data_IF_547233585939
#
_entry.id   IF_547233585939
#
_cell.length_a   1.000
_cell.length_b   1.000
_cell.length_c   1.000
_cell.angle_alpha   90.00
_cell.angle_beta   90.00
_cell.angle_gamma   90.00
#
_symmetry.space_group_name_H-M   'P 1'
#
loop_
_entity.id
_entity.type
_entity.pdbx_description
1 polymer ?
#
# COMPACT_ATOMS: atom_id res chain seq x y z
N UNK A 1 14.31 24.92 8.07
CA UNK A 1 13.81 24.30 6.87
C UNK A 1 12.78 25.05 6.68
N UNK A 2 12.41 26.02 5.54
CA UNK A 2 11.72 26.98 5.00
C UNK A 2 10.80 26.32 3.99
N UNK A 3 9.96 25.72 3.98
CA UNK A 3 8.74 24.67 3.33
C UNK A 3 8.17 25.96 2.35
N UNK A 4 7.99 27.34 2.86
CA UNK A 4 7.86 28.57 1.48
C UNK A 4 8.48 29.30 0.69
N UNK A 5 9.73 29.02 1.02
CA UNK A 5 11.06 29.66 0.43
C UNK A 5 10.86 28.76 -1.28
N UNK A 6 10.39 29.58 -2.07
CA UNK A 6 10.04 29.35 -3.27
C UNK A 6 11.81 29.28 -4.34
N UNK A 7 11.63 28.61 -5.05
CA UNK A 7 12.61 28.48 -6.06
C UNK A 7 12.72 30.09 -6.69
N UNK A 8 14.12 30.81 -7.34
CA UNK A 8 14.18 31.41 -8.11
C UNK A 8 13.69 31.28 -9.50
N UNK A 9 14.21 29.87 -10.37
CA UNK A 9 13.30 29.23 -12.00
C UNK A 9 12.92 28.33 -10.90
N UNK A 10 12.03 28.17 -12.50
CA UNK A 10 11.61 26.54 -12.29
C UNK A 10 12.71 25.25 -12.55
N UNK A 11 12.64 24.29 -11.35
CA UNK A 11 13.76 23.16 -11.83
C UNK A 11 13.25 22.45 -12.99
N UNK A 12 14.22 21.80 -13.38
CA UNK A 12 14.25 20.74 -14.35
C UNK A 12 13.99 19.28 -13.55
N UNK A 13 12.35 18.79 -14.34
CA UNK A 13 11.94 17.63 -13.81
C UNK A 13 12.78 16.73 -14.42
N UNK A 14 14.23 16.80 -15.01
CA UNK A 14 15.10 15.76 -15.30
C UNK A 14 16.10 16.21 -14.60
N UNK A 15 16.19 16.93 -13.34
CA UNK A 15 17.45 17.19 -12.30
C UNK A 15 16.39 16.11 -10.84
N UNK A 16 15.07 15.73 -10.97
CA UNK A 16 14.53 15.34 -9.32
C UNK A 16 15.19 13.96 -9.74
N UNK A 17 15.65 12.87 -10.58
CA UNK A 17 16.41 11.78 -10.49
C UNK A 17 17.28 11.56 -11.41
N UNK A 18 18.62 10.53 -10.81
CA UNK A 18 19.48 10.61 -11.54
C UNK A 18 19.08 10.21 -12.72
N UNK A 19 20.43 10.16 -13.88
CA UNK A 19 19.99 9.53 -15.31
C UNK A 19 20.28 8.36 -15.10
N UNK A 20 21.01 7.42 -13.82
CA UNK A 20 21.17 6.39 -13.48
C UNK A 20 19.58 4.95 -13.29
N UNK A 21 18.61 6.26 -13.11
CA UNK A 21 17.29 5.67 -12.60
C UNK A 21 15.94 5.30 -13.78
N UNK A 22 15.79 4.06 -13.24
CA UNK A 22 15.45 2.62 -14.37
C UNK A 22 13.81 3.53 -15.18
N UNK A 23 13.35 4.62 -14.65
CA UNK A 23 12.34 4.99 -15.51
C UNK A 23 12.51 5.99 -16.70
N UNK A 24 13.99 6.06 -16.78
CA UNK A 24 14.46 6.24 -17.93
C UNK A 24 14.52 5.45 -19.03
N UNK A 25 14.80 4.78 -18.71
CA UNK A 25 14.59 3.20 -19.12
C UNK A 25 13.06 2.91 -20.37
N UNK A 26 12.25 3.12 -18.75
CA UNK A 26 11.15 2.54 -19.30
C UNK A 26 10.35 3.61 -20.34
N UNK A 27 10.45 4.38 -20.06
CA UNK A 27 10.33 5.94 -20.77
C UNK A 27 11.13 5.88 -22.28
N UNK A 28 12.11 5.62 -22.52
CA UNK A 28 12.88 5.11 -24.30
C UNK A 28 12.72 3.77 -24.54
N UNK A 29 12.15 3.07 -23.71
CA UNK A 29 11.38 1.58 -23.86
C UNK A 29 10.28 1.48 -25.00
N UNK A 30 9.24 2.69 -24.13
CA UNK A 30 8.48 2.80 -25.08
C UNK A 30 8.28 3.95 -25.99
N UNK A 31 9.08 4.81 -26.15
CA UNK A 31 9.37 5.58 -27.32
C UNK A 31 9.71 4.90 -28.31
N UNK A 32 10.68 3.50 -28.17
CA UNK A 32 10.85 2.69 -29.17
C UNK A 32 10.02 1.82 -29.53
N UNK A 33 8.60 1.98 -29.13
CA UNK A 33 7.66 0.52 -29.35
C UNK A 33 6.69 1.19 -30.44
N UNK A 34 6.03 0.19 -31.10
CA UNK A 34 5.03 0.45 -32.15
C UNK A 34 3.83 0.83 -31.47
N UNK A 35 3.59 2.18 -30.87
CA UNK A 35 1.85 2.29 -30.49
C UNK A 35 1.15 3.16 -30.99
N UNK A 36 1.48 2.75 -32.29
CA UNK A 36 0.27 2.85 -33.30
C UNK A 36 -1.11 3.11 -33.40
N UNK A 37 -1.37 1.53 -32.65
CA UNK A 37 -2.47 0.99 -32.71
C UNK A 37 -3.33 1.88 -31.21
N UNK A 38 -2.62 2.26 -30.06
CA UNK A 38 -3.07 3.02 -28.84
C UNK A 38 -3.39 4.51 -29.37
N UNK A 39 -2.59 4.79 -30.44
CA UNK A 39 -3.12 6.62 -30.90
C UNK A 39 -4.24 5.88 -32.22
N UNK A 40 -4.33 5.09 -32.54
CA UNK A 40 -5.78 5.49 -33.53
C UNK A 40 -6.90 5.12 -32.29
N UNK A 41 -6.98 4.26 -30.96
CA UNK A 41 -8.06 4.36 -30.16
C UNK A 41 -8.34 5.45 -29.78
N UNK A 42 -7.42 6.68 -29.66
CA UNK A 42 -7.84 7.71 -29.29
C UNK A 42 -7.50 8.76 -29.87
N UNK A 43 -8.32 9.90 -30.00
CA UNK A 43 -8.02 11.35 -30.15
C UNK A 43 -7.35 12.00 -29.55
N UNK A 44 -6.24 12.40 -29.52
CA UNK A 44 -5.29 13.20 -28.96
C UNK A 44 -5.26 14.83 -29.64
N UNK A 45 -6.50 15.19 -29.17
CA UNK A 45 -6.85 16.68 -29.78
C UNK A 45 -8.15 16.95 -30.15
N UNK A 46 -8.52 18.06 -30.48
CA UNK A 46 -9.68 18.47 -30.86
C UNK A 46 -10.54 19.89 -30.47
N UNK A 47 -11.91 19.80 -30.12
CA UNK A 47 -12.26 21.19 -29.24
C UNK A 47 -12.33 20.65 -27.63
N UNK A 48 -11.88 21.07 -27.20
CA UNK A 48 -11.79 20.74 -25.63
C UNK A 48 -10.33 20.76 -25.16
N UNK A 49 -9.92 20.40 -24.09
CA UNK A 49 -9.02 19.60 -23.56
C UNK A 49 -8.47 18.54 -23.93
N UNK A 50 -7.52 18.19 -25.06
CA UNK A 50 -6.43 16.97 -25.23
C UNK A 50 -6.52 16.04 -24.71
N UNK A 51 -6.74 14.78 -25.16
CA UNK A 51 -6.89 13.64 -23.86
C UNK A 51 -4.85 13.77 -23.67
N UNK A 52 -4.63 12.62 -22.75
CA UNK A 52 -3.92 12.30 -22.43
C UNK A 52 -2.61 11.53 -23.35
N UNK A 53 -0.99 11.77 -23.56
CA UNK A 53 -0.84 10.79 -24.39
C UNK A 53 -0.87 9.77 -24.06
N UNK A 54 -1.25 8.41 -25.16
CA UNK A 54 -1.02 7.14 -24.83
C UNK A 54 0.10 6.21 -24.55
N UNK A 55 1.44 7.07 -24.99
CA UNK A 55 2.59 6.82 -24.62
C UNK A 55 2.97 6.86 -23.03
N UNK A 56 2.17 8.08 -23.09
CA UNK A 56 2.34 8.12 -21.24
C UNK A 56 2.08 7.49 -20.44
N UNK A 57 0.38 7.25 -20.65
CA UNK A 57 -0.52 6.30 -20.11
C UNK A 57 -0.12 5.05 -20.31
N UNK A 58 0.62 4.04 -21.08
CA UNK A 58 1.38 3.11 -21.58
C UNK A 58 2.17 2.88 -20.72
N UNK A 59 3.53 4.16 -20.64
CA UNK A 59 4.55 4.30 -20.06
C UNK A 59 4.08 3.80 -18.49
N UNK A 60 3.01 4.79 -17.68
CA UNK A 60 2.70 4.98 -16.61
C UNK A 60 2.48 3.62 -16.01
N UNK A 61 1.04 2.57 -17.11
CA UNK A 61 0.85 1.30 -16.56
C UNK A 61 1.68 0.09 -16.29
N UNK A 62 3.00 0.05 -17.19
CA UNK A 62 3.99 -0.43 -17.19
C UNK A 62 4.78 -0.65 -15.82
N UNK A 63 5.23 1.29 -15.63
CA UNK A 63 5.67 1.08 -14.60
C UNK A 63 4.83 0.64 -13.38
N UNK A 64 3.96 1.10 -13.08
CA UNK A 64 2.89 0.59 -11.80
C UNK A 64 3.24 -0.93 -11.77
N UNK A 65 3.00 -1.50 -12.78
CA UNK A 65 3.03 -3.20 -13.14
C UNK A 65 4.35 -3.86 -12.55
N UNK A 66 5.49 -2.91 -12.72
CA UNK A 66 6.46 -3.20 -12.73
C UNK A 66 6.72 -3.17 -10.84
N UNK A 67 6.20 -2.39 -10.57
CA UNK A 67 6.42 -2.25 -9.32
C UNK A 67 5.35 -3.16 -8.45
N UNK A 68 4.30 -3.81 -8.86
CA UNK A 68 3.28 -4.27 -7.98
C UNK A 68 1.86 -3.76 -7.84
N UNK A 69 1.95 -2.44 -8.63
CA UNK A 69 0.76 -1.45 -8.65
C UNK A 69 -0.20 -1.51 -9.29
N UNK A 70 -1.45 -2.55 -8.32
CA UNK A 70 -2.79 -2.53 -9.58
C UNK A 70 -3.91 -2.15 -9.06
N UNK A 71 -4.07 -0.96 -8.60
CA UNK A 71 -4.93 0.21 -8.31
C UNK A 71 -4.55 1.22 -9.00
N UNK A 72 -6.13 1.58 -9.97
CA UNK A 72 -6.05 3.44 -10.71
C UNK A 72 -5.76 4.27 -9.39
N UNK A 73 -6.31 4.11 -8.47
CA UNK A 73 -6.19 5.10 -7.32
C UNK A 73 -4.81 5.00 -6.77
N UNK A 74 -4.58 4.22 -6.74
CA UNK A 74 -2.61 3.74 -6.15
C UNK A 74 -1.79 4.81 -7.08
N UNK A 75 -2.28 4.77 -8.56
CA UNK A 75 -1.40 5.11 -9.64
C UNK A 75 -1.94 6.43 -9.39
N UNK A 76 -3.14 7.11 -9.16
CA UNK A 76 -3.14 8.60 -9.22
C UNK A 76 -2.25 9.51 -8.19
N UNK A 77 -2.57 8.83 -6.95
CA UNK A 77 -1.57 9.40 -5.69
C UNK A 77 -0.55 8.89 -5.85
N UNK A 78 0.88 8.21 -6.57
CA UNK A 78 1.94 7.79 -7.16
C UNK A 78 1.93 8.97 -7.71
N UNK A 79 1.37 9.59 -8.82
CA UNK A 79 1.10 10.94 -10.01
C UNK A 79 1.20 12.04 -9.35
N UNK A 80 0.99 12.15 -7.83
CA UNK A 80 1.00 12.88 -6.91
C UNK A 80 1.94 13.24 -5.88
N UNK A 81 2.70 12.12 -5.56
CA UNK A 81 3.65 11.87 -4.74
C UNK A 81 5.05 11.52 -4.96
N UNK A 82 5.02 10.58 -6.11
CA UNK A 82 6.21 10.13 -6.01
C UNK A 82 7.14 10.18 -7.56
N UNK A 83 8.17 10.88 -7.24
CA UNK A 83 8.85 11.53 -8.48
C UNK A 83 9.00 10.85 -10.00
N UNK A 84 9.02 9.69 -9.84
CA UNK A 84 9.01 8.87 -11.33
C UNK A 84 7.73 9.06 -11.79
N UNK A 85 6.44 8.69 -11.05
CA UNK A 85 5.52 8.74 -11.90
C UNK A 85 4.82 10.15 -12.28
N UNK A 86 5.55 11.59 -11.28
CA UNK A 86 5.57 12.62 -12.09
C UNK A 86 5.99 12.84 -13.11
N UNK A 87 7.55 12.69 -13.28
CA UNK A 87 8.18 12.45 -14.40
C UNK A 87 7.54 12.01 -15.85
N UNK A 88 6.88 10.67 -15.79
CA UNK A 88 6.42 9.89 -16.69
C UNK A 88 4.86 11.05 -17.21
N UNK A 89 4.18 11.54 -15.93
CA UNK A 89 3.06 12.22 -16.79
C UNK A 89 3.65 13.72 -16.73
N UNK A 90 4.86 14.45 -16.95
CA UNK A 90 5.30 15.23 -16.67
C UNK A 90 4.60 16.16 -16.36
N UNK A 91 3.96 16.25 -14.81
CA UNK A 91 3.20 17.26 -14.34
C UNK A 91 1.97 16.96 -14.41
N UNK A 92 1.49 16.73 -15.20
CA UNK A 92 0.32 16.40 -16.18
C UNK A 92 -0.51 15.00 -15.62
N UNK A 93 -1.14 14.86 -14.26
CA UNK A 93 -1.57 13.76 -13.42
C UNK A 93 -2.73 13.14 -14.05
N UNK A 94 -3.08 11.73 -14.52
CA UNK A 94 -4.06 11.61 -15.15
C UNK A 94 -4.67 11.06 -13.33
N UNK A 95 -6.40 11.30 -13.50
CA UNK A 95 -7.24 10.63 -12.76
C UNK A 95 -7.36 9.26 -12.97
N UNK A 96 -7.52 8.64 -11.61
CA UNK A 96 -7.70 7.15 -11.96
C UNK A 96 -9.06 6.40 -12.85
N UNK A 97 -9.95 7.47 -12.53
CA UNK A 97 -11.29 6.67 -13.95
C UNK A 97 -10.60 6.90 -15.13
N UNK A 98 -9.68 7.96 -15.59
CA UNK A 98 -8.74 7.99 -16.52
C UNK A 98 -7.75 6.88 -17.16
N UNK A 99 -6.89 6.19 -16.20
CA UNK A 99 -6.33 5.44 -16.02
C UNK A 99 -7.13 4.06 -16.27
N UNK A 100 -8.12 3.77 -15.54
CA UNK A 100 -8.76 2.56 -15.08
C UNK A 100 -9.89 2.16 -16.95
N UNK A 101 -10.21 3.39 -17.27
CA UNK A 101 -10.93 3.41 -19.25
C UNK A 101 -9.54 3.58 -19.74
N UNK A 102 -8.60 3.76 -19.63
CA UNK A 102 -7.55 3.46 -20.39
C UNK A 102 -6.95 2.21 -20.76
N UNK A 103 -6.73 1.58 -19.52
CA UNK A 103 -6.59 0.15 -19.49
C UNK A 103 -7.94 -0.72 -20.16
N UNK A 104 -8.82 -0.07 -19.88
CA UNK A 104 -10.11 -1.44 -20.38
C UNK A 104 -10.14 -1.44 -21.71
N UNK A 105 -9.87 0.19 -22.41
CA UNK A 105 -9.90 0.24 -23.74
C UNK A 105 -9.26 -0.53 -24.19
N UNK A 106 -7.69 -0.13 -23.75
CA UNK A 106 -6.69 -0.82 -24.59
C UNK A 106 -6.09 -2.27 -24.57
N UNK A 107 -6.70 -2.51 -23.25
CA UNK A 107 -6.28 -4.43 -22.58
C UNK A 107 -5.26 -4.85 -23.32
N UNK A 108 -6.15 -5.31 -24.38
CA UNK A 108 -5.57 -6.35 -25.56
C UNK A 108 -3.72 -5.98 -26.16
N UNK A 109 -4.28 -4.83 -26.19
CA UNK A 109 -2.86 -4.02 -26.87
C UNK A 109 -2.02 -3.58 -25.91
N UNK A 110 -2.19 -3.05 -24.74
CA UNK A 110 -1.51 -2.58 -23.57
C UNK A 110 -0.75 -4.10 -22.75
N UNK A 111 -1.84 -5.34 -23.01
CA UNK A 111 -0.95 -6.46 -22.47
C UNK A 111 0.10 -7.11 -23.71
N UNK A 112 0.44 -6.63 -24.63
CA UNK A 112 1.07 -6.73 -25.80
C UNK A 112 1.74 -6.22 -25.52
N UNK A 113 1.82 -4.88 -25.59
CA UNK A 113 3.34 -3.55 -25.49
C UNK A 113 3.74 -3.82 -24.00
N UNK A 114 2.73 -4.32 -22.87
CA UNK A 114 3.93 -4.61 -21.66
C UNK A 114 4.71 -5.86 -21.80
N UNK A 115 4.36 -6.83 -22.20
CA UNK A 115 5.07 -8.01 -22.96
C UNK A 115 6.26 -7.91 -23.41
N UNK A 116 6.40 -6.67 -24.66
CA UNK A 116 7.02 -6.55 -24.90
C UNK A 116 8.52 -5.33 -24.66
N UNK A 117 8.07 -5.02 -23.93
CA UNK A 117 8.88 -4.03 -22.66
C UNK A 117 9.41 -4.72 -21.76
N UNK A 118 8.66 -5.88 -21.07
CA UNK A 118 9.19 -6.76 -19.94
C UNK A 118 10.18 -7.20 -20.69
N UNK A 119 10.07 -7.99 -22.10
CA UNK A 119 11.14 -8.88 -22.77
C UNK A 119 12.40 -8.33 -22.98
N UNK A 120 12.21 -6.78 -23.25
CA UNK A 120 13.33 -5.56 -24.03
C UNK A 120 14.19 -5.76 -22.42
N UNK A 121 13.47 -5.15 -21.35
CA UNK A 121 14.15 -5.05 -20.09
C UNK A 121 14.99 -6.47 -20.02
N UNK A 122 14.45 -7.78 -19.89
CA UNK A 122 14.88 -8.99 -19.91
C UNK A 122 16.36 -9.10 -20.76
N UNK A 123 16.10 -9.02 -22.03
CA UNK A 123 17.27 -8.48 -22.98
C UNK A 123 18.28 -7.50 -22.50
N UNK A 124 17.92 -6.60 -21.63
CA UNK A 124 18.85 -5.71 -21.53
C UNK A 124 20.08 -5.87 -20.89
N UNK A 125 19.21 -6.95 -19.63
CA UNK A 125 20.07 -7.51 -18.68
C UNK A 125 19.52 -6.91 -16.97
N UNK A 126 18.49 -5.96 -17.37
CA UNK A 126 17.64 -5.77 -16.30
C UNK A 126 16.94 -6.43 -15.14
N UNK A 127 17.23 -8.05 -15.91
CA UNK A 127 16.03 -8.94 -14.64
C UNK A 127 16.30 -10.63 -15.54
N UNK A 128 15.77 -11.75 -14.56
CA UNK A 128 15.70 -12.58 -15.46
C UNK A 128 14.11 -12.80 -15.54
N UNK A 129 13.93 -13.07 -16.20
CA UNK A 129 11.80 -12.86 -16.77
C UNK A 129 12.07 -14.65 -16.86
N UNK A 130 11.98 -15.13 -15.29
CA UNK A 130 11.66 -16.14 -15.06
C UNK A 130 12.65 -17.36 -14.97
N UNK A 131 13.87 -17.70 -14.10
CA UNK A 131 14.24 -18.69 -13.29
C UNK A 131 13.63 -19.02 -11.89
N UNK A 132 12.60 -19.59 -12.04
CA UNK A 132 12.08 -20.62 -10.93
C UNK A 132 13.11 -21.74 -10.90
N UNK A 133 13.79 -21.93 -9.90
CA UNK A 133 14.72 -22.78 -10.47
C UNK A 133 14.24 -24.29 -9.60
N UNK A 134 13.84 -24.66 -10.21
CA UNK A 134 13.29 -26.17 -10.15
C UNK A 134 14.70 -26.87 -10.07
N UNK A 135 14.96 -27.29 -8.79
CA UNK A 135 15.99 -28.06 -8.76
C UNK A 135 15.99 -29.80 -9.30
N UNK A 136 16.38 -29.78 -10.44
CA UNK A 136 16.10 -30.92 -11.76
C UNK A 136 17.53 -31.50 -10.91
N UNK A 137 17.09 -32.65 -10.54
CA UNK A 137 17.84 -33.91 -10.17
C UNK A 137 18.46 -34.02 -11.72
N UNK A 138 19.53 -33.93 -11.45
CA UNK A 138 20.76 -34.46 -12.36
C UNK A 138 20.39 -36.28 -12.76
N UNK A 139 19.59 -36.50 -14.15
CA UNK A 139 19.70 -37.74 -14.83
C UNK A 139 20.90 -37.54 -15.88
N UNK A 140 21.80 -38.43 -15.55
CA UNK A 140 23.11 -38.74 -16.19
C UNK A 140 22.75 -39.08 -17.79
N UNK A 141 22.64 -38.29 -18.73
CA UNK A 141 22.31 -38.40 -20.43
C UNK A 141 23.90 -38.21 -20.93
N UNK A 142 24.27 -39.05 -21.56
CA UNK A 142 25.29 -39.25 -22.13
C UNK A 142 25.12 -38.33 -23.20
N UNK A 143 25.11 -37.15 -23.22
CA UNK A 143 25.07 -36.14 -24.49
C UNK A 143 26.46 -35.07 -24.36
N UNK A 144 27.37 -35.32 -25.35
CA UNK A 144 28.73 -34.64 -25.44
C UNK A 144 28.42 -33.14 -25.19
N UNK A 145 29.12 -32.37 -24.26
CA UNK A 145 28.85 -31.11 -23.98
C UNK A 145 29.37 -30.38 -25.07
N UNK A 146 30.14 -31.01 -25.73
CA UNK A 146 31.33 -30.22 -27.17
C UNK A 146 30.16 -30.04 -28.74
N UNK A 147 29.33 -31.24 -28.43
CA UNK A 147 28.13 -31.32 -29.49
C UNK A 147 27.05 -29.75 -29.60
N UNK A 148 26.63 -28.80 -28.63
CA UNK A 148 26.09 -27.93 -28.44
C UNK A 148 26.49 -26.61 -28.13
N UNK A 149 28.54 -26.64 -28.79
CA UNK A 149 28.98 -25.71 -28.52
C UNK A 149 29.00 -25.11 -30.32
N UNK A 150 28.42 -25.25 -30.86
CA UNK A 150 28.37 -24.67 -32.29
C UNK A 150 27.99 -23.49 -32.05
N UNK A 151 28.33 -22.25 -33.47
CA UNK A 151 27.81 -21.32 -33.31
C UNK A 151 26.28 -21.53 -33.46
N UNK A 152 25.62 -22.43 -34.58
CA UNK A 152 24.04 -22.78 -34.63
C UNK A 152 23.64 -23.25 -33.97
N UNK A 153 24.13 -24.04 -32.67
CA UNK A 153 23.44 -24.11 -31.45
C UNK A 153 23.61 -23.60 -30.40
N UNK A 154 24.33 -22.69 -30.35
CA UNK A 154 24.33 -21.47 -29.26
C UNK A 154 23.25 -20.21 -30.34
N UNK A 155 22.87 -20.13 -30.96
CA UNK A 155 22.24 -19.11 -31.40
C UNK A 155 20.96 -19.79 -31.47
N UNK A 156 20.27 -21.21 -31.57
CA UNK A 156 19.34 -21.79 -31.52
C UNK A 156 18.94 -21.89 -30.27
N UNK A 157 19.72 -22.37 -29.27
CA UNK A 157 19.44 -22.27 -27.86
C UNK A 157 18.74 -20.63 -27.44
N UNK A 158 19.74 -19.42 -27.66
CA UNK A 158 19.36 -18.20 -27.48
C UNK A 158 17.77 -18.06 -28.08
N UNK A 159 17.77 -18.42 -29.41
CA UNK A 159 16.01 -17.95 -29.96
C UNK A 159 15.19 -18.69 -29.22
N UNK A 160 15.83 -20.04 -28.84
CA UNK A 160 14.50 -20.98 -27.90
C UNK A 160 14.81 -19.75 -26.60
N UNK A 161 15.33 -19.58 -26.12
CA UNK A 161 15.29 -18.87 -24.78
C UNK A 161 14.57 -17.86 -24.72
N UNK A 162 15.06 -16.89 -25.66
CA UNK A 162 14.02 -15.60 -25.94
C UNK A 162 12.46 -15.88 -26.30
N UNK A 163 12.25 -17.23 -26.75
CA UNK A 163 10.90 -17.33 -26.82
C UNK A 163 10.33 -17.95 -25.57
N UNK A 164 10.43 -18.48 -24.90
CA UNK A 164 10.62 -18.31 -23.02
C UNK A 164 10.59 -17.43 -22.76
N UNK A 165 11.03 -16.32 -22.93
CA UNK A 165 11.24 -15.26 -22.11
C UNK A 165 10.15 -14.50 -22.50
N UNK A 166 9.70 -14.24 -23.89
CA UNK A 166 8.48 -13.66 -24.61
C UNK A 166 7.43 -14.26 -24.25
N UNK A 167 6.97 -15.81 -24.36
CA UNK A 167 6.17 -16.14 -23.30
C UNK A 167 5.56 -16.50 -22.31
N UNK A 168 6.38 -16.19 -20.94
CA UNK A 168 6.63 -15.49 -19.47
C UNK A 168 6.54 -14.13 -19.52
N UNK A 169 7.27 -13.11 -20.24
CA UNK A 169 6.36 -11.90 -20.44
C UNK A 169 5.11 -11.29 -20.98
N UNK A 170 4.70 -11.99 -21.38
CA UNK A 170 2.61 -12.42 -21.83
C UNK A 170 2.11 -12.92 -20.56
N UNK A 171 2.81 -13.83 -20.02
CA UNK A 171 2.23 -14.39 -19.03
C UNK A 171 2.00 -13.54 -17.85
N UNK A 172 3.08 -12.60 -17.40
CA UNK A 172 2.93 -11.43 -16.27
C UNK A 172 2.28 -10.46 -16.86
N UNK A 173 2.43 -10.21 -18.05
CA UNK A 173 1.29 -8.95 -18.25
C UNK A 173 -0.08 -8.92 -18.43
N UNK A 174 -0.65 -10.40 -18.75
CA UNK A 174 -1.67 -10.55 -18.45
C UNK A 174 -2.19 -10.68 -17.22
N UNK A 175 -1.46 -11.49 -16.23
CA UNK A 175 -1.63 -11.73 -14.87
C UNK A 175 -1.71 -10.24 -14.00
N UNK A 176 -0.85 -8.95 -14.63
CA UNK A 176 -1.29 -8.11 -13.91
C UNK A 176 -2.35 -6.81 -14.18
N UNK A 177 -2.53 -7.25 -15.92
CA UNK A 177 -3.88 -6.84 -16.37
C UNK A 177 -5.15 -6.93 -15.74
N UNK A 178 -5.03 -8.17 -15.38
CA UNK A 178 -5.95 -9.03 -14.85
C UNK A 178 -6.37 -8.74 -13.41
N UNK A 179 -5.39 -9.21 -12.64
CA UNK A 179 -5.41 -8.44 -11.12
C UNK A 179 -5.46 -6.61 -10.83
N UNK A 180 -5.20 -6.02 -11.81
CA UNK A 180 -5.66 -4.56 -11.58
C UNK A 180 -6.71 -4.13 -12.56
N UNK A 181 -7.70 -5.20 -13.40
CA UNK A 181 -9.29 -5.00 -13.48
C UNK A 181 -9.82 -5.52 -12.17
N UNK A 182 -9.38 -6.79 -11.46
CA UNK A 182 -9.64 -6.96 -10.31
C UNK A 182 -10.01 -6.05 -8.98
N UNK A 183 -8.66 -5.38 -9.06
CA UNK A 183 -8.50 -4.53 -7.56
C UNK A 183 -9.64 -3.14 -8.20
N UNK A 184 -9.22 -2.56 -9.26
CA UNK A 184 -10.08 -1.66 -9.86
C UNK A 184 -12.19 -1.83 -9.78
N UNK A 185 -12.47 -3.16 -10.05
CA UNK A 185 -13.43 -3.40 -9.36
C UNK A 185 -13.95 -3.50 -8.15
N UNK A 186 -13.31 -4.11 -7.31
CA UNK A 186 -13.32 -3.87 -5.90
C UNK A 186 -13.32 -2.56 -5.61
N UNK A 187 -12.86 -1.90 -5.56
CA UNK A 187 -12.06 -0.70 -5.15
C UNK A 187 -13.35 0.52 -5.22
N UNK A 188 -14.07 0.13 -6.67
CA UNK A 188 -15.55 0.85 -7.35
C UNK A 188 -16.26 0.15 -6.47
N UNK A 189 -17.02 -0.76 -6.07
CA UNK A 189 -17.76 -1.30 -4.97
C UNK A 189 -17.49 -0.61 -3.89
N UNK A 190 -16.51 -0.05 -3.54
CA UNK A 190 -15.95 -0.33 -2.02
C UNK A 190 -16.57 1.79 -1.90
N UNK A 191 -15.74 2.23 -2.95
CA UNK A 191 -15.61 4.13 -2.79
C UNK A 191 -16.82 4.49 -3.96
N UNK A 192 -17.30 4.10 -4.79
CA UNK A 192 -18.73 4.19 -5.73
C UNK A 192 -17.22 4.80 -6.70
N UNK A 193 -17.74 4.86 -8.27
CA UNK A 193 -17.15 4.65 -9.22
C UNK A 193 -16.21 5.83 -9.63
N UNK A 194 -16.36 7.21 -9.21
CA UNK A 194 -16.02 8.61 -8.95
C UNK A 194 -15.35 9.00 -7.89
N UNK A 195 -15.10 8.35 -6.41
CA UNK A 195 -14.51 8.49 -5.29
C UNK A 195 -12.98 7.87 -5.71
N UNK A 196 -12.23 8.36 -5.07
CA UNK A 196 -10.54 7.79 -4.51
C UNK A 196 -10.57 7.00 -3.27
N UNK A 197 -11.67 7.41 -2.42
CA UNK A 197 -11.69 6.68 -1.19
C UNK A 197 -10.76 7.34 -0.22
N UNK A 198 -10.05 8.34 -0.43
CA UNK A 198 -9.14 9.00 0.32
C UNK A 198 -8.77 10.61 0.56
N UNK A 199 -10.01 10.98 0.23
CA UNK A 199 -10.62 12.59 -0.19
C UNK A 199 -10.89 12.72 1.81
N UNK A 200 -10.29 13.68 2.03
CA UNK A 200 -10.14 14.69 2.89
C UNK A 200 -11.58 15.01 3.46
N UNK A 201 -12.35 14.96 4.35
CA UNK A 201 -13.65 15.95 4.36
C UNK A 201 -13.92 17.35 3.95
N UNK A 202 -15.00 18.29 2.98
CA UNK A 202 -14.29 19.52 3.01
C UNK A 202 -13.80 20.56 3.89
N UNK A 203 -14.53 20.12 5.01
CA UNK A 203 -14.13 21.54 6.40
C UNK A 203 -12.29 20.98 6.19
N UNK A 204 -12.10 19.94 6.35
CA UNK A 204 -10.00 20.04 6.84
C UNK A 204 -9.49 19.97 5.20
N UNK A 205 -10.29 20.50 3.95
CA UNK A 205 -9.29 20.38 2.62
C UNK A 205 -9.14 21.83 2.80
N UNK A 206 -9.50 23.05 3.54
CA UNK A 206 -8.84 24.53 3.44
C UNK A 206 -8.01 24.97 4.96
N UNK A 207 -6.82 25.32 4.20
CA UNK A 207 -5.86 25.26 5.45
C UNK A 207 -6.65 25.70 6.96
N UNK A 208 -7.19 26.92 6.78
CA UNK A 208 -7.73 27.83 7.84
C UNK A 208 -8.76 27.11 8.51
N UNK A 209 -9.52 26.68 7.84
CA UNK A 209 -10.47 25.47 8.85
C UNK A 209 -10.01 24.42 9.00
N UNK A 210 -8.73 24.05 8.64
CA UNK A 210 -8.29 22.52 9.29
C UNK A 210 -7.26 23.11 10.42
N UNK A 211 -6.94 23.79 10.49
CA UNK A 211 -6.22 24.30 11.40
C UNK A 211 -7.20 24.11 13.39
N UNK A 212 -8.05 25.16 12.98
CA UNK A 212 -9.29 25.07 13.75
C UNK A 212 -9.67 23.93 14.11
N UNK A 213 -9.84 22.73 13.24
CA UNK A 213 -10.76 21.48 13.60
C UNK A 213 -10.11 21.00 14.00
N UNK A 214 -8.54 20.79 13.68
CA UNK A 214 -7.34 20.14 14.60
C UNK A 214 -7.31 20.34 16.06
N UNK A 215 -7.33 21.72 15.87
CA UNK A 215 -7.85 22.08 17.99
C UNK A 215 -8.62 21.88 18.50
N UNK A 216 -9.69 22.36 18.00
CA UNK A 216 -10.83 21.68 18.47
C UNK A 216 -10.99 19.93 18.80
N UNK A 217 -10.39 19.03 18.01
CA UNK A 217 -10.12 17.96 18.03
C UNK A 217 -9.43 17.56 19.21
N UNK A 218 -8.11 18.45 19.19
CA UNK A 218 -6.98 18.54 20.29
C UNK A 218 -7.16 18.07 21.83
N UNK A 219 -8.56 19.43 21.46
CA UNK A 219 -9.46 19.70 23.17
C UNK A 219 -10.08 18.43 23.49
N UNK A 220 -10.95 18.02 22.62
CA UNK A 220 -11.50 16.96 22.89
C UNK A 220 -11.35 15.53 23.42
N UNK A 221 -9.90 15.48 22.34
CA UNK A 221 -9.08 14.26 22.73
C UNK A 221 -8.74 14.50 24.24
N UNK A 222 -7.75 15.05 24.58
CA UNK A 222 -7.57 15.74 26.05
C UNK A 222 -8.38 15.77 27.41
N UNK A 223 -10.06 16.23 26.62
CA UNK A 223 -11.07 16.17 27.67
C UNK A 223 -11.42 14.87 27.94
N UNK A 224 -11.06 14.08 26.95
CA UNK A 224 -11.99 12.34 27.03
C UNK A 224 -10.95 12.03 27.80
N UNK A 225 -9.62 12.31 27.63
CA UNK A 225 -8.23 11.77 28.66
C UNK A 225 -8.31 11.58 30.03
N UNK A 226 -8.64 13.48 30.00
CA UNK A 226 -8.76 13.24 31.70
C UNK A 226 -10.18 12.65 32.41
N UNK A 227 -11.43 13.09 31.98
CA UNK A 227 -12.91 12.01 32.31
C UNK A 227 -11.77 10.69 32.11
N UNK A 228 -11.33 9.84 31.54
CA UNK A 228 -11.21 8.76 31.66
C UNK A 228 -10.12 8.20 32.86
N UNK A 229 -9.36 9.36 32.99
CA UNK A 229 -8.32 9.73 33.99
C UNK A 229 -9.18 9.56 35.55
N UNK A 230 -10.10 10.65 35.78
CA UNK A 230 -10.79 11.00 36.44
C UNK A 230 -12.03 9.86 37.16
N UNK A 231 -12.63 9.07 35.87
CA UNK A 231 -13.11 8.18 36.22
C UNK A 231 -12.61 6.57 36.76
N UNK A 232 -11.38 6.60 36.22
CA UNK A 232 -10.54 5.58 36.87
C UNK A 232 -9.82 5.98 38.20
N UNK A 233 -9.70 7.05 38.58
CA UNK A 233 -9.39 7.82 39.84
C UNK A 233 -10.63 7.17 41.06
N UNK A 234 -11.55 7.88 40.21
CA UNK A 234 -12.88 7.56 41.38
C UNK A 234 -13.32 6.28 41.96
N UNK A 235 -13.15 5.26 40.72
CA UNK A 235 -13.46 3.63 40.82
C UNK A 235 -12.20 3.12 41.88
N UNK A 236 -10.85 3.75 41.56
CA UNK A 236 -10.08 3.36 42.47
C UNK A 236 -9.98 3.80 44.74
N UNK A 237 -10.54 5.05 44.39
CA UNK A 237 -11.04 6.04 45.60
C UNK A 237 -12.05 4.94 46.63
N UNK A 238 -13.33 4.81 45.39
CA UNK A 238 -14.63 3.74 46.08
C UNK A 238 -13.93 2.63 46.37
N UNK A 239 -12.91 1.76 45.93
CA UNK A 239 -12.21 0.33 45.91
C UNK A 239 -10.90 0.54 47.21
N UNK A 240 -10.49 1.32 47.35
CA UNK A 240 -9.25 1.99 48.47
C UNK A 240 -10.49 2.27 50.14
N UNK A 241 -11.51 3.40 49.76
CA UNK A 241 -12.58 3.47 50.59
C UNK A 241 -13.29 2.51 51.30
N UNK A 242 -13.61 1.56 50.51
CA UNK A 242 -14.43 -0.04 50.98
C UNK A 242 -13.42 -1.00 51.61
N UNK A 243 -12.28 -1.10 50.96
CA UNK A 243 -10.84 -2.02 52.08
C UNK A 243 -10.67 -1.14 53.73
N UNK A 244 -10.77 0.33 53.24
CA UNK A 244 -10.85 0.81 54.63
C UNK A 244 -11.88 0.67 55.33
N UNK A 245 -13.18 0.70 55.42
CA UNK A 245 -14.08 0.49 56.01
C UNK A 245 -13.78 -1.55 56.67
N UNK A 246 -13.95 -1.83 55.36
CA UNK A 246 -13.75 -3.38 56.07
C UNK A 246 -12.40 -4.04 56.90
N UNK A 247 -11.40 -2.84 56.87
CA UNK A 247 -10.17 -3.19 57.54
C UNK A 247 -10.28 -2.27 59.47
N UNK A 248 -11.49 -1.14 59.24
CA UNK A 248 -11.82 -0.70 60.73
C UNK A 248 -12.65 -2.25 61.25
N UNK A 249 -13.46 -2.29 60.53
CA UNK A 249 -14.72 -3.46 61.25
C UNK A 249 -13.88 -4.76 61.53
N UNK A 250 -12.65 -5.29 60.82
CA UNK A 250 -11.94 -6.13 61.55
C UNK A 250 -11.24 -5.59 62.90
N UNK A 251 -10.87 -4.30 62.01
CA UNK A 251 -10.13 -4.40 63.53
C UNK A 251 -11.27 -3.94 65.32
N UNK A 252 -12.18 -3.46 64.57
CA UNK A 252 -13.51 -3.35 65.77
C UNK A 252 -13.84 -4.64 66.22
N UNK A 253 -14.20 -5.58 65.40
CA UNK A 253 -14.24 -6.76 66.13
C UNK A 253 -13.12 -7.70 66.70
N UNK A 254 -11.96 -7.17 66.50
CA UNK A 254 -10.81 -8.19 67.31
C UNK A 254 -10.54 -7.10 68.28
N UNK A 255 -10.43 -5.74 68.45
CA UNK A 255 -10.97 -4.78 70.12
C UNK A 255 -11.70 -5.80 70.76
N UNK A 256 -13.43 -5.72 70.26
CA UNK A 256 -14.24 -6.29 71.00
C UNK A 256 -14.11 -7.96 71.48
N UNK A 257 -13.52 -8.77 70.63
CA UNK A 257 -13.01 -9.79 71.17
C UNK A 257 -11.75 -10.03 72.67
N UNK A 258 -10.67 -8.99 71.99
CA UNK A 258 -9.85 -8.64 73.49
C UNK A 258 -10.32 -8.52 74.57
N UNK A 259 -11.36 -7.36 74.33
CA UNK A 259 -11.76 -6.81 75.58
C UNK A 259 -12.79 -7.81 76.44
N UNK A 260 -13.70 -8.80 75.75
CA UNK A 260 -14.26 -9.57 76.05
C UNK A 260 -13.44 -10.40 76.86
N UNK A 261 -12.39 -11.16 76.51
CA UNK A 261 -11.39 -11.88 76.77
C UNK A 261 -10.47 -11.39 78.21
N UNK A 262 -10.64 -10.04 78.18
CA UNK A 262 -10.06 -9.39 79.75
C UNK A 262 -11.46 -9.08 80.56
N UNK A 263 -12.29 -9.26 79.96
CA UNK A 263 -13.20 -9.14 81.41
C UNK A 263 -13.71 -10.34 81.78
N UNK A 264 -12.48 -11.77 81.85
CA UNK A 264 -13.08 -12.83 82.21
C UNK A 264 -14.12 -13.62 81.89
N UNK A 265 -15.19 -13.60 80.41
CA UNK A 265 -15.28 -13.81 79.80
C UNK A 265 -15.26 -15.42 78.99
N UNK A 266 -15.42 -16.35 79.34
CA UNK A 266 -14.90 -17.63 78.55
C UNK A 266 -16.29 -17.52 77.27
N UNK A 267 -15.82 -17.60 76.00
CA UNK A 267 -16.55 -17.22 74.81
C UNK A 267 -16.23 -18.57 73.53
N UNK A 268 -17.45 -18.69 73.00
CA UNK A 268 -16.89 -19.92 72.30
C UNK A 268 -16.35 -20.03 71.37
N UNK A 269 -15.44 -21.01 70.82
CA UNK A 269 -14.78 -21.17 69.43
C UNK A 269 -15.99 -21.24 68.46
N UNK A 270 -16.15 -20.09 67.76
CA UNK A 270 -17.32 -19.88 66.49
C UNK A 270 -16.70 -20.32 65.52
N UNK A 271 -16.57 -21.46 64.85
CA UNK A 271 -16.39 -21.94 63.29
C UNK A 271 -16.48 -20.85 62.37
N UNK A 272 -15.54 -20.23 61.04
CA UNK A 272 -16.16 -19.21 60.65
C UNK A 272 -17.13 -20.20 59.79
N UNK A 273 -18.72 -19.53 59.42
CA UNK A 273 -19.30 -19.42 58.41
C UNK A 273 -18.70 -19.79 56.96
N UNK A 274 -18.94 -20.70 55.90
CA UNK A 274 -18.60 -21.05 54.76
C UNK A 274 -19.69 -20.45 54.01
N UNK A 275 -19.32 -19.07 53.49
CA UNK A 275 -19.63 -18.38 52.73
C UNK A 275 -19.33 -19.20 51.03
N UNK A 276 -19.98 -19.88 50.34
CA UNK A 276 -20.29 -19.97 49.39
C UNK A 276 -21.03 -19.43 48.41
N UNK A 277 -20.80 -18.54 47.36
CA UNK A 277 -21.33 -17.83 46.80
C UNK A 277 -22.15 -18.76 45.50
N UNK A 278 -23.41 -19.20 45.47
CA UNK A 278 -24.40 -19.62 44.33
C UNK A 278 -24.39 -19.07 43.22
N UNK A 279 -24.06 -19.94 42.05
CA UNK A 279 -23.96 -19.16 40.58
C UNK A 279 -25.02 -18.57 40.06
#
# INVERSE_FOLDING_TARGET
MDRDQQFLMPESMADWLPESDPVWLVISAVAGLDTSGLHGMRRTGGAGRAGYDPDMLLTLLIWAWAHGVRSSRVIERRCERDVAFRIICAGDAPDHVTISRFRAAAAAVCEDLFAQVLALCARLGMGRVGVVAIDSVKIASNASLAANRCEDGLRKAAAEQAGIDQAKARELAAAAAAEHAATDAAEDQLYGPDSRGDELPEDLVDPSSRARRIKEALEQLQADTAAGGADREAVAARKRARAAQRQAKREALIADYRAARQAGGLLPLGTPGRVIPSV
#
